data_IF_098834543705
#
_entry.id   IF_098834543705
#
_cell.length_a   1.000
_cell.length_b   1.000
_cell.length_c   1.000
_cell.angle_alpha   90.00
_cell.angle_beta   90.00
_cell.angle_gamma   90.00
#
_symmetry.space_group_name_H-M   'P 1'
#
loop_
_entity.id
_entity.type
_entity.pdbx_description
1 polymer ?
#
# COMPACT_ATOMS: atom_id res chain seq x y z
N UNK A 1 4.86 26.18 20.04
CA UNK A 1 3.90 24.75 19.65
C UNK A 1 5.24 23.85 19.49
N UNK A 2 5.96 23.29 20.36
CA UNK A 2 6.85 22.53 20.18
C UNK A 2 6.53 21.24 19.98
N UNK A 3 6.19 20.64 18.49
CA UNK A 3 5.76 19.03 18.38
C UNK A 3 6.50 18.04 19.24
N UNK A 4 6.16 17.69 20.58
CA UNK A 4 7.20 16.82 21.02
C UNK A 4 7.01 15.37 20.58
N UNK A 5 6.41 15.02 19.26
CA UNK A 5 6.27 13.73 19.01
C UNK A 5 7.70 13.32 17.59
N UNK A 6 8.17 12.31 18.22
CA UNK A 6 8.88 11.75 17.14
C UNK A 6 9.02 12.06 15.52
N UNK A 7 9.59 12.56 14.82
CA UNK A 7 9.45 12.78 13.29
C UNK A 7 9.54 11.02 13.00
N UNK A 8 7.70 10.50 12.65
CA UNK A 8 7.82 9.32 12.21
C UNK A 8 7.50 9.25 11.13
N UNK A 9 8.47 7.97 10.54
CA UNK A 9 8.27 7.64 8.67
C UNK A 9 7.19 6.91 8.47
N UNK A 10 5.80 7.98 8.49
CA UNK A 10 4.51 7.10 8.65
C UNK A 10 4.07 6.09 7.33
N UNK A 11 5.11 6.67 6.14
CA UNK A 11 4.86 5.63 4.83
C UNK A 11 5.46 4.40 5.13
N UNK A 12 6.31 4.17 5.98
CA UNK A 12 6.94 2.35 6.47
C UNK A 12 5.63 1.89 7.28
N UNK A 13 4.48 2.77 7.74
CA UNK A 13 3.55 1.83 8.38
C UNK A 13 1.95 1.94 8.05
N UNK A 14 2.03 2.24 6.48
CA UNK A 14 0.73 1.75 5.83
C UNK A 14 0.74 0.90 5.17
N UNK A 15 -0.13 0.18 5.20
CA UNK A 15 -0.23 -1.28 3.79
C UNK A 15 -1.42 -0.47 3.17
N UNK A 16 -1.24 -0.83 1.53
CA UNK A 16 -2.23 0.13 0.87
C UNK A 16 -2.73 -0.88 0.08
N UNK A 17 -4.22 -0.58 0.49
CA UNK A 17 -5.47 -1.80 0.09
C UNK A 17 -6.26 -1.76 -1.14
N UNK A 18 -6.27 -2.79 -1.88
CA UNK A 18 -7.17 -2.55 -2.64
C UNK A 18 -8.03 -4.40 -2.62
N UNK A 19 -9.15 -3.77 -1.97
CA UNK A 19 -9.95 -4.81 -1.61
C UNK A 19 -11.10 -4.63 -1.89
N UNK A 20 -11.37 -4.14 -3.13
CA UNK A 20 -12.55 -4.05 -4.11
C UNK A 20 -12.54 -5.86 -5.08
N UNK A 21 -13.41 -6.60 -4.69
CA UNK A 21 -13.89 -7.81 -5.32
C UNK A 21 -14.03 -7.59 -7.01
N UNK A 22 -14.53 -6.10 -7.56
CA UNK A 22 -14.14 -6.89 -8.93
C UNK A 22 -12.87 -5.87 -9.23
N UNK A 23 -11.80 -5.81 -8.25
CA UNK A 23 -10.60 -5.05 -8.89
C UNK A 23 -9.69 -5.95 -9.86
N UNK A 24 -9.46 -5.04 -11.02
CA UNK A 24 -8.77 -5.93 -12.27
C UNK A 24 -7.37 -5.73 -12.21
N UNK A 25 -6.84 -6.91 -13.11
CA UNK A 25 -5.23 -6.87 -12.56
C UNK A 25 -4.52 -5.62 -13.13
N UNK A 26 -4.94 -4.70 -13.84
CA UNK A 26 -4.24 -3.66 -13.89
C UNK A 26 -4.30 -2.57 -12.90
N UNK A 27 -5.31 -2.87 -11.90
CA UNK A 27 -5.54 -2.07 -10.76
C UNK A 27 -4.57 -2.70 -9.89
N UNK A 28 -4.38 -3.87 -9.56
CA UNK A 28 -3.25 -4.44 -8.48
C UNK A 28 -2.04 -3.69 -8.92
N UNK A 29 -1.17 -3.76 -10.61
CA UNK A 29 -0.25 -3.24 -10.45
C UNK A 29 -0.23 -2.05 -10.52
N UNK A 30 -1.17 -0.94 -10.58
CA UNK A 30 -1.54 0.22 -9.92
C UNK A 30 -1.10 0.57 -8.30
N UNK A 31 -2.10 -0.63 -7.87
CA UNK A 31 -1.54 -0.44 -6.48
C UNK A 31 0.07 -0.81 -5.79
N UNK A 32 0.21 -1.73 -6.14
CA UNK A 32 1.63 -2.01 -6.12
C UNK A 32 2.63 -0.73 -6.43
N UNK A 33 2.38 -0.31 -7.93
CA UNK A 33 3.50 1.21 -8.34
C UNK A 33 3.41 2.12 -7.26
N UNK A 34 1.84 2.62 -6.95
CA UNK A 34 1.59 2.97 -5.83
C UNK A 34 2.23 3.50 -4.45
N UNK A 35 2.34 2.03 -3.94
CA UNK A 35 3.05 1.82 -3.08
C UNK A 35 4.46 1.40 -3.07
N UNK A 36 5.33 1.21 -3.97
CA UNK A 36 6.78 1.28 -3.97
C UNK A 36 6.46 2.77 -4.17
N UNK A 37 6.29 3.54 -5.76
CA UNK A 37 6.19 5.38 -5.19
C UNK A 37 6.09 6.24 -3.62
N UNK A 38 5.18 5.69 -3.15
CA UNK A 38 5.20 6.36 -1.82
C UNK A 38 6.16 5.86 -0.28
N UNK A 39 6.81 4.48 -0.68
CA UNK A 39 7.44 3.87 -0.07
C UNK A 39 6.54 3.10 1.06
N UNK A 40 5.24 2.68 0.95
CA UNK A 40 4.12 1.68 2.17
C UNK A 40 4.84 0.41 2.31
N UNK A 41 4.58 0.28 3.39
CA UNK A 41 5.52 -0.98 3.65
C UNK A 41 4.85 -2.74 3.33
N UNK A 42 3.32 -2.59 2.39
CA UNK A 42 3.06 -3.73 1.59
C UNK A 42 2.11 -3.13 1.11
N UNK A 43 1.67 -3.89 0.19
CA UNK A 43 -0.23 -3.96 -0.25
C UNK A 43 -0.77 -4.98 0.00
N UNK A 44 -2.41 -5.02 0.45
CA UNK A 44 -3.35 -5.64 0.65
C UNK A 44 -3.93 -6.01 -0.23
N UNK A 45 -4.23 -6.93 -0.71
CA UNK A 45 -4.69 -7.65 -1.87
C UNK A 45 -5.44 -8.73 -1.81
N UNK A 46 -6.79 -9.52 -2.48
CA UNK A 46 -7.07 -10.77 -2.53
C UNK A 46 -6.31 -11.76 -2.70
N UNK A 47 -6.18 -12.78 -1.87
CA UNK A 47 -5.42 -14.14 -2.53
C UNK A 47 -5.30 -14.56 -3.19
N UNK A 48 -6.04 -14.43 -4.69
CA UNK A 48 -5.88 -14.56 -5.99
C UNK A 48 -4.81 -13.82 -6.69
N UNK A 49 -4.70 -12.67 -5.96
CA UNK A 49 -3.73 -11.51 -6.95
C UNK A 49 -2.42 -11.67 -5.77
N UNK A 50 -2.38 -12.71 -5.14
CA UNK A 50 -0.80 -12.47 -3.97
C UNK A 50 0.61 -12.77 -5.46
N UNK A 51 -0.27 -13.68 -6.05
CA UNK A 51 1.08 -14.30 -6.99
C UNK A 51 1.60 -13.35 -8.33
N UNK A 52 0.33 -12.18 -8.40
CA UNK A 52 0.77 -10.97 -9.37
C UNK A 52 1.41 -10.12 -8.69
N UNK A 53 1.18 -9.62 -7.61
CA UNK A 53 1.57 -8.25 -6.60
C UNK A 53 3.06 -8.57 -5.88
#
# INVERSE_FOLDING_TARGET
MTNDYPDIEIASLIDHALLNPTATPEQVEKCCQEADRFQFAAVCVYPTYVKQA
#
